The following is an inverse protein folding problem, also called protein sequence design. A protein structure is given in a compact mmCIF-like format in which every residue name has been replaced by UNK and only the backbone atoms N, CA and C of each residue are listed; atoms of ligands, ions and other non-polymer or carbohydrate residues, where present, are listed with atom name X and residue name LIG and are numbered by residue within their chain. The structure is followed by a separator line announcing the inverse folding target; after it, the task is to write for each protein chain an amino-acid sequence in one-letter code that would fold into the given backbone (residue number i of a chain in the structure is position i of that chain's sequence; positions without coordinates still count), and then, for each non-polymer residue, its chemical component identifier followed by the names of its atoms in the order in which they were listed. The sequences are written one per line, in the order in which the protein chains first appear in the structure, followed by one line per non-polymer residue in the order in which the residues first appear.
data_IF_341056654742
#
_entry.id   IF_341056654742
#
_cell.length_a   1.000
_cell.length_b   1.000
_cell.length_c   1.000
_cell.angle_alpha   90.00
_cell.angle_beta   90.00
_cell.angle_gamma   90.00
#
_symmetry.space_group_name_H-M   'P 1'
#
loop_
_entity.id
_entity.type
_entity.pdbx_description
1 polymer ?
#
# COMPACT_ATOMS: atom_id res chain seq x y z
N UNK A 1 11.77 21.23 32.05
CA UNK A 1 12.96 19.52 31.96
C UNK A 1 11.98 19.18 30.46
N UNK A 2 12.15 19.15 29.33
CA UNK A 2 11.29 19.04 28.19
C UNK A 2 11.83 17.39 28.46
N UNK A 3 10.48 16.95 28.66
CA UNK A 3 10.47 14.96 28.38
C UNK A 3 9.90 15.23 26.45
N UNK A 4 11.38 14.91 26.20
CA UNK A 4 11.61 14.72 25.10
C UNK A 4 10.96 13.25 24.81
N UNK A 5 9.64 13.63 24.22
CA UNK A 5 8.92 11.98 24.44
C UNK A 5 9.91 11.01 23.10
N UNK A 6 10.17 9.63 23.85
CA UNK A 6 10.97 9.03 23.19
C UNK A 6 10.46 8.69 21.90
N UNK A 7 10.51 8.91 20.65
CA UNK A 7 9.54 8.93 19.26
C UNK A 7 9.46 7.38 19.48
N UNK A 8 8.69 6.42 19.97
CA UNK A 8 8.78 5.00 19.60
C UNK A 8 9.29 4.63 18.48
N UNK A 9 10.30 3.41 18.64
CA UNK A 9 10.58 3.28 17.29
C UNK A 9 9.44 2.65 16.37
N UNK A 10 9.02 2.70 15.17
CA UNK A 10 8.49 2.47 14.03
C UNK A 10 8.53 1.02 13.94
N UNK A 11 6.98 0.35 14.81
CA UNK A 11 6.43 -1.44 14.71
C UNK A 11 6.18 -1.83 13.38
N UNK A 12 6.74 -2.51 12.49
CA UNK A 12 6.05 -3.09 11.08
C UNK A 12 5.94 -4.70 11.26
N UNK A 13 5.05 -4.72 10.68
CA UNK A 13 4.37 -6.53 10.29
C UNK A 13 4.21 -6.88 8.81
N UNK A 14 5.22 -6.93 7.96
CA UNK A 14 5.32 -7.79 6.98
C UNK A 14 4.52 -9.16 6.41
N UNK A 15 3.40 -8.78 5.78
CA UNK A 15 2.51 -10.12 5.37
C UNK A 15 2.31 -10.41 3.80
N UNK A 16 2.94 -11.19 3.30
CA UNK A 16 2.61 -11.38 1.69
C UNK A 16 1.82 -13.09 1.32
N UNK A 17 1.63 -13.08 0.33
CA UNK A 17 1.33 -14.38 -0.32
C UNK A 17 1.50 -14.10 -1.65
N UNK A 18 2.53 -14.99 -2.82
CA UNK A 18 1.99 -14.69 -4.27
C UNK A 18 1.40 -16.31 -4.19
N UNK A 19 0.90 -16.46 -5.73
CA UNK A 19 0.07 -17.11 -6.35
C UNK A 19 1.29 -17.99 -6.60
N UNK A 20 2.76 -18.80 -6.58
CA UNK A 20 3.42 -19.40 -7.37
C UNK A 20 3.70 -20.42 -5.83
N UNK A 21 2.84 -19.69 -4.72
CA UNK A 21 3.26 -20.48 -3.77
C UNK A 21 2.17 -20.98 -3.11
N UNK A 22 1.82 -22.12 -2.69
CA UNK A 22 0.78 -22.76 -1.66
C UNK A 22 0.40 -21.71 -0.01
N UNK A 23 -0.80 -21.96 0.46
CA UNK A 23 -0.53 -21.16 1.71
C UNK A 23 -0.22 -21.66 2.71
N UNK A 24 0.19 -21.44 3.97
CA UNK A 24 -0.14 -19.97 4.57
C UNK A 24 0.89 -18.79 3.55
N UNK A 25 0.35 -17.41 3.79
CA UNK A 25 1.06 -16.43 3.68
C UNK A 25 2.00 -16.46 4.60
N UNK A 26 3.58 -15.81 4.59
CA UNK A 26 4.49 -15.16 5.03
C UNK A 26 4.28 -13.84 5.77
N UNK A 27 4.18 -14.05 7.29
CA UNK A 27 4.48 -13.39 8.01
C UNK A 27 5.51 -12.79 9.13
N UNK A 28 6.22 -11.74 8.82
CA UNK A 28 7.50 -11.09 8.94
C UNK A 28 7.06 -9.68 10.08
N UNK A 29 7.40 -9.98 11.52
CA UNK A 29 7.60 -8.59 12.57
C UNK A 29 8.71 -8.13 12.36
N UNK A 30 8.93 -6.78 12.43
CA UNK A 30 10.20 -6.18 12.02
C UNK A 30 10.89 -6.39 10.81
N UNK A 31 10.04 -6.09 9.67
CA UNK A 31 11.19 -6.78 8.28
C UNK A 31 11.97 -5.92 8.30
N UNK A 32 13.01 -6.26 7.46
CA UNK A 32 13.94 -5.25 6.78
C UNK A 32 13.80 -5.61 5.22
N UNK A 33 14.06 -3.85 5.17
CA UNK A 33 13.63 -3.34 3.71
C UNK A 33 13.63 -4.71 2.18
N UNK A 34 14.67 -5.58 2.45
CA UNK A 34 15.11 -6.05 1.33
C UNK A 34 13.78 -7.60 1.27
N UNK A 35 13.22 -7.96 2.57
CA UNK A 35 12.19 -8.48 2.50
C UNK A 35 10.91 -8.26 1.67
N UNK A 36 10.69 -6.95 2.28
CA UNK A 36 9.45 -6.39 1.55
C UNK A 36 9.79 -6.28 -0.17
N UNK A 37 10.69 -5.62 -0.54
CA UNK A 37 10.72 -5.55 -1.57
C UNK A 37 10.90 -6.66 -2.70
N UNK A 38 11.39 -7.94 -1.96
CA UNK A 38 11.48 -9.15 -2.61
C UNK A 38 10.08 -9.92 -2.81
N UNK A 39 9.37 -9.45 -2.01
CA UNK A 39 7.60 -9.70 -1.46
C UNK A 39 6.85 -8.86 -2.52
N UNK A 40 7.06 -7.98 -2.80
CA UNK A 40 6.71 -6.78 -3.96
C UNK A 40 6.62 -7.60 -5.07
N UNK A 41 8.20 -8.21 -5.25
CA UNK A 41 8.31 -8.50 -6.76
C UNK A 41 7.86 -9.77 -6.97
N UNK A 42 7.40 -10.70 -5.89
CA UNK A 42 7.28 -11.90 -6.42
C UNK A 42 5.36 -11.77 -6.52
N UNK A 43 4.57 -10.92 -5.79
CA UNK A 43 3.76 -10.78 -6.05
C UNK A 43 3.46 -10.09 -7.59
N UNK A 44 3.92 -9.31 -7.71
CA UNK A 44 4.03 -8.73 -9.05
C UNK A 44 4.08 -9.54 -10.56
N UNK A 45 5.11 -10.46 -9.66
CA UNK A 45 5.00 -11.52 -11.11
C UNK A 45 3.82 -12.46 -10.69
N UNK A 46 3.70 -12.64 -9.89
CA UNK A 46 3.13 -14.06 -9.73
C UNK A 46 1.80 -13.62 -9.74
N UNK A 47 1.23 -12.89 -9.72
CA UNK A 47 0.07 -11.87 -8.33
C UNK A 47 -0.47 -12.50 -7.05
N UNK A 48 -1.41 -12.16 -6.56
CA UNK A 48 -1.15 -12.42 -4.87
C UNK A 48 -1.08 -10.90 -4.05
N UNK A 49 -0.67 -11.11 -2.73
CA UNK A 49 -0.86 -9.65 -2.09
C UNK A 49 0.16 -9.89 -1.24
N UNK A 50 0.53 -8.13 -0.54
CA UNK A 50 1.17 -7.44 0.13
C UNK A 50 0.61 -6.79 1.08
N UNK A 51 1.00 -6.93 2.36
CA UNK A 51 0.23 -5.64 3.81
C UNK A 51 1.91 -5.56 4.35
N UNK A 52 1.96 -4.12 4.25
CA UNK A 52 2.68 -4.23 5.77
C UNK A 52 2.23 -3.20 6.34
N UNK A 53 1.54 -3.30 7.93
CA UNK A 53 0.93 -3.31 9.10
C UNK A 53 1.58 -2.22 9.75
N UNK A 54 1.51 -1.11 10.32
CA UNK A 54 1.87 0.16 11.42
C UNK A 54 1.60 -0.64 12.95
N UNK A 55 2.28 -1.29 13.21
CA UNK A 55 1.56 -1.97 15.13
C UNK A 55 2.11 -0.98 15.94
N UNK A 56 3.38 -0.01 16.03
CA UNK A 56 3.56 1.23 16.47
C UNK A 56 4.41 2.45 15.73
N UNK A 57 4.15 3.87 15.80
CA UNK A 57 2.82 3.96 16.97
C UNK A 57 1.68 4.35 16.72
N UNK A 58 0.97 3.54 17.82
CA UNK A 58 -0.48 3.92 17.65
C UNK A 58 -1.29 4.86 16.97
N UNK A 59 -0.67 5.95 17.02
CA UNK A 59 -0.95 7.12 16.37
C UNK A 59 -0.71 7.25 15.27
N UNK A 60 -0.03 6.47 14.39
CA UNK A 60 0.31 6.72 13.10
C UNK A 60 -1.20 6.71 12.43
N UNK A 61 -1.05 8.02 11.61
CA UNK A 61 -2.29 8.05 10.37
C UNK A 61 -2.16 6.81 9.66
N UNK A 62 -1.53 6.04 8.82
CA UNK A 62 -1.22 4.87 8.14
C UNK A 62 -1.33 3.69 9.23
N UNK A 63 -2.26 2.80 8.88
CA UNK A 63 -2.67 1.76 9.18
C UNK A 63 -1.61 0.45 9.06
N UNK A 64 -2.08 0.69 7.34
CA UNK A 64 -1.57 -0.71 6.23
C UNK A 64 -1.48 0.21 5.38
N UNK A 65 -0.82 -0.45 4.53
CA UNK A 65 -0.31 -0.42 2.89
C UNK A 65 -0.43 -1.44 2.59
N UNK A 66 -1.22 -1.57 1.74
CA UNK A 66 -1.51 -2.95 0.67
C UNK A 66 -1.17 -2.83 -1.02
N UNK A 67 -0.68 -3.63 -1.28
CA UNK A 67 -0.82 -4.01 -2.89
C UNK A 67 -1.44 -5.38 -3.07
N UNK A 68 -2.85 -5.59 -3.82
CA UNK A 68 -2.98 -6.37 -4.29
C UNK A 68 -2.75 -6.90 -6.11
N UNK A 69 -2.10 -8.02 -6.34
CA UNK A 69 -1.36 -7.66 -8.09
C UNK A 69 -2.16 -8.62 -8.45
N UNK A 70 -2.17 -8.65 -9.65
CA UNK A 70 -2.21 -9.66 -11.16
C UNK A 70 -0.83 -9.79 -11.67
N UNK A 71 -0.12 -10.77 -12.29
CA UNK A 71 0.80 -10.79 -12.91
C UNK A 71 1.28 -9.22 -13.79
N UNK A 72 1.95 -8.58 -13.73
CA UNK A 72 2.48 -7.28 -14.44
C UNK A 72 1.17 -6.04 -13.68
N UNK A 73 0.47 -6.15 -13.22
CA UNK A 73 -0.56 -5.09 -12.93
C UNK A 73 -0.91 -4.99 -11.18
N UNK A 74 -0.95 -4.06 -10.73
CA UNK A 74 -1.44 -3.78 -9.37
C UNK A 74 -2.02 -2.83 -8.75
N UNK A 75 -3.06 -2.79 -7.47
CA UNK A 75 -3.64 -1.99 -7.04
C UNK A 75 -2.81 -1.78 -5.46
N UNK A 76 -3.00 -0.25 -5.36
CA UNK A 76 -2.32 -0.04 -3.96
C UNK A 76 -3.11 0.53 -2.87
N UNK A 77 -3.70 0.25 -1.81
CA UNK A 77 -4.21 0.91 -0.85
C UNK A 77 -3.82 0.91 0.46
N UNK A 78 -4.54 2.31 0.93
CA UNK A 78 -3.79 2.39 2.59
C UNK A 78 -5.47 2.47 3.51
N UNK A 79 -4.83 1.95 4.76
CA UNK A 79 -5.78 2.17 5.65
C UNK A 79 -5.53 2.61 6.29
N UNK A 80 -6.51 3.74 6.60
CA UNK A 80 -5.84 4.65 7.81
C UNK A 80 -6.61 4.63 9.10
N UNK A 81 -6.24 5.31 10.48
CA UNK A 81 -6.97 5.58 11.57
C UNK A 81 -7.97 6.79 11.70
N UNK A 82 -8.26 7.55 10.50
CA UNK A 82 -9.01 8.57 10.34
C UNK A 82 -10.56 8.16 10.92
N UNK A 83 -10.74 9.02 11.60
CA UNK A 83 -12.75 8.90 12.51
C UNK A 83 -13.74 8.78 11.21
N UNK A 84 -13.15 9.38 10.12
CA UNK A 84 -14.11 9.67 8.87
C UNK A 84 -14.01 8.04 8.15
N UNK A 85 -15.28 7.49 8.46
CA UNK A 85 -15.69 5.93 6.81
C UNK A 85 -15.30 6.39 5.66
N UNK A 86 -15.38 7.60 5.17
CA UNK A 86 -14.69 8.04 3.72
C UNK A 86 -13.11 8.18 3.88
N UNK A 87 -12.52 8.09 4.67
CA UNK A 87 -10.96 8.54 4.79
C UNK A 87 -10.41 7.14 5.15
N UNK A 88 -11.04 6.20 5.76
CA UNK A 88 -10.51 4.84 6.45
C UNK A 88 -9.60 4.40 4.94
N UNK A 89 -10.20 4.52 4.45
CA UNK A 89 -9.78 3.50 2.92
C UNK A 89 -9.63 4.31 1.68
N UNK A 90 -8.21 3.87 1.67
CA UNK A 90 -7.64 5.47 0.29
C UNK A 90 -7.00 4.22 -0.49
N UNK A 91 -6.99 4.39 -1.99
CA UNK A 91 -6.80 4.14 -3.13
C UNK A 91 -5.72 4.84 -3.76
N UNK A 92 -4.72 4.36 -4.13
CA UNK A 92 -4.13 4.70 -5.39
C UNK A 92 -4.46 5.43 -6.69
N UNK A 93 -3.79 6.41 -7.05
CA UNK A 93 -4.25 6.83 -7.94
C UNK A 93 -3.44 7.33 -9.03
N UNK A 94 -3.44 7.28 -10.03
CA UNK A 94 -2.11 7.88 -11.28
C UNK A 94 -1.60 9.48 -11.30
N UNK A 95 -0.55 9.70 -11.50
CA UNK A 95 -0.38 11.43 -11.16
C UNK A 95 -1.06 11.83 -12.20
N UNK A 96 -1.18 13.01 -11.96
CA UNK A 96 -1.38 14.49 -12.36
C UNK A 96 -2.75 14.55 -12.92
N UNK A 97 -3.27 15.37 -14.01
CA UNK A 97 -4.91 15.51 -14.80
C UNK A 97 -4.43 14.69 -16.12
N UNK A 98 -4.12 13.31 -15.48
CA UNK A 98 -4.32 12.36 -16.26
C UNK A 98 -5.91 12.07 -16.50
N UNK A 99 -6.27 12.04 -17.85
CA UNK A 99 -7.65 12.28 -18.09
C UNK A 99 -8.40 10.67 -17.86
N UNK A 100 -9.26 10.68 -17.90
CA UNK A 100 -10.43 9.20 -17.52
C UNK A 100 -10.10 8.57 -19.26
N UNK A 101 -9.35 6.99 -18.43
CA UNK A 101 -9.25 6.34 -20.20
C UNK A 101 -9.93 4.98 -20.47
N UNK A 102 -11.19 5.15 -19.73
CA UNK A 102 -11.72 4.02 -19.71
C UNK A 102 -12.00 3.55 -18.17
N UNK A 103 -12.41 2.18 -18.11
CA UNK A 103 -11.90 1.44 -16.95
C UNK A 103 -11.38 -0.05 -17.58
N UNK A 104 -10.47 -0.72 -16.67
CA UNK A 104 -10.04 -2.09 -16.65
C UNK A 104 -10.62 -3.09 -16.11
N UNK A 105 -10.66 -4.05 -16.16
CA UNK A 105 -10.88 -5.30 -15.26
C UNK A 105 -9.53 -5.78 -14.61
N UNK A 106 -9.69 -5.72 -13.39
CA UNK A 106 -8.61 -6.73 -12.29
C UNK A 106 -9.24 -7.55 -11.39
N UNK A 107 -9.20 -8.93 -11.99
CA UNK A 107 -9.91 -9.60 -11.58
C UNK A 107 -10.85 -10.10 -11.86
N UNK A 108 -12.25 -10.32 -11.40
CA UNK A 108 -13.74 -10.23 -11.73
C UNK A 108 -14.27 -8.58 -11.80
N UNK A 109 -13.90 -7.50 -11.01
CA UNK A 109 -14.27 -6.61 -11.23
C UNK A 109 -13.48 -5.52 -12.49
N UNK A 110 -14.15 -4.58 -12.60
CA UNK A 110 -14.05 -3.46 -13.38
C UNK A 110 -13.65 -2.10 -12.44
N UNK A 111 -12.24 -1.23 -12.95
CA UNK A 111 -11.68 -0.29 -11.91
C UNK A 111 -11.61 0.63 -13.30
N UNK A 112 -11.37 2.14 -12.80
CA UNK A 112 -10.88 3.03 -13.12
C UNK A 112 -9.38 2.77 -13.71
N UNK A 113 -8.75 2.86 -14.73
CA UNK A 113 -7.50 2.48 -15.21
C UNK A 113 -6.32 3.10 -14.68
N UNK A 114 -6.93 4.31 -14.07
CA UNK A 114 -6.10 5.01 -13.24
C UNK A 114 -5.77 4.52 -11.77
N UNK A 115 -6.60 3.20 -11.47
CA UNK A 115 -6.37 3.13 -9.87
C UNK A 115 -5.49 2.00 -10.12
N UNK A 116 -4.85 1.48 -11.79
CA UNK A 116 -4.07 0.33 -11.50
C UNK A 116 -3.33 0.62 -12.77
N UNK A 117 -2.05 0.42 -11.87
CA UNK A 117 -0.44 0.25 -11.77
C UNK A 117 0.12 -0.58 -12.63
N UNK A 118 1.20 -0.25 -13.44
CA UNK A 118 1.74 -1.67 -14.27
C UNK A 118 3.21 -1.47 -13.93
N UNK A 119 3.73 0.00 -13.31
CA UNK A 119 5.09 0.06 -13.19
C UNK A 119 5.34 0.02 -11.69
N UNK A 120 5.87 -1.21 -11.22
CA UNK A 120 6.70 -2.07 -9.69
C UNK A 120 7.36 -0.67 -9.16
N UNK A 121 7.56 -0.09 -9.91
CA UNK A 121 8.91 1.14 -9.45
C UNK A 121 8.22 1.96 -8.17
N UNK A 122 6.79 2.15 -8.62
CA UNK A 122 5.63 3.14 -7.40
C UNK A 122 5.28 2.34 -6.51
N UNK A 123 4.80 0.73 -6.83
CA UNK A 123 4.79 -0.04 -5.65
C UNK A 123 6.31 -0.25 -4.37
N UNK A 124 7.44 -0.39 -5.17
CA UNK A 124 8.90 -0.01 -4.46
C UNK A 124 8.57 1.39 -3.71
N UNK A 125 8.40 2.38 -3.97
CA UNK A 125 8.59 3.51 -4.00
C UNK A 125 7.80 4.04 -2.50
N UNK A 126 6.44 3.82 -2.75
CA UNK A 126 5.43 3.64 -1.65
C UNK A 126 5.66 2.93 -0.54
N UNK A 127 5.69 1.74 -0.52
CA UNK A 127 6.30 0.68 0.43
C UNK A 127 7.91 1.40 1.03
N UNK A 128 8.31 1.50 0.55
CA UNK A 128 9.83 2.20 1.00
C UNK A 128 9.51 3.49 2.02
N UNK A 129 8.40 4.17 1.56
CA UNK A 129 8.74 5.37 2.38
C UNK A 129 7.71 5.16 3.55
N UNK A 130 6.57 3.98 3.43
CA UNK A 130 6.06 3.78 4.47
C UNK A 130 7.32 2.98 5.64
N UNK A 131 7.97 2.22 5.13
CA UNK A 131 9.14 1.61 5.89
C UNK A 131 10.15 2.91 6.39
N UNK A 132 10.65 3.25 5.87
CA UNK A 132 11.64 4.44 6.44
C UNK A 132 10.84 5.68 7.24
N UNK A 133 9.88 5.76 7.19
CA UNK A 133 9.44 7.16 8.25
C UNK A 133 7.55 6.34 8.93
N UNK A 134 7.36 5.21 8.56
CA UNK A 134 6.22 4.68 9.47
C UNK A 134 4.52 5.50 8.98
N UNK A 135 5.13 6.36 8.23
CA UNK A 135 3.92 7.10 7.04
C UNK A 135 3.80 7.10 5.96
N UNK A 136 3.41 8.12 5.44
CA UNK A 136 3.27 8.14 4.05
C UNK A 136 3.02 9.92 3.36
N UNK A 137 4.20 10.46 3.74
CA UNK A 137 4.37 12.33 3.55
C UNK A 137 3.66 12.40 2.05
N UNK A 138 4.08 11.64 0.95
CA UNK A 138 4.30 12.15 -0.50
C UNK A 138 3.36 11.26 -0.53
N UNK A 139 3.50 10.26 -0.49
CA UNK A 139 2.70 9.00 -1.19
C UNK A 139 0.92 9.18 -0.77
N UNK A 140 0.45 9.32 0.37
CA UNK A 140 -0.70 10.01 0.42
C UNK A 140 -1.50 11.15 -0.92
N UNK A 141 -0.54 12.31 -0.81
CA UNK A 141 -1.29 13.37 -2.09
C UNK A 141 -1.48 12.08 -3.50
N UNK A 142 -1.23 11.13 -3.95
CA UNK A 142 -1.45 10.37 -4.84
C UNK A 142 -2.87 9.29 -4.20
N UNK A 143 -3.21 9.09 -2.78
CA UNK A 143 -4.21 8.15 -2.37
C UNK A 143 -5.35 9.09 -2.35
N UNK A 144 -6.17 8.12 -2.52
CA UNK A 144 -8.15 9.14 -2.49
C UNK A 144 -9.19 8.60 -2.60
N UNK A 145 -10.19 8.77 -1.58
CA UNK A 145 -11.36 7.93 -1.22
C UNK A 145 -11.93 7.72 -2.59
N UNK A 146 -12.26 6.03 -2.38
CA UNK A 146 -13.56 5.78 -3.55
C UNK A 146 -14.87 6.56 -3.33
N UNK A 147 -15.18 7.16 -2.30
CA UNK A 147 -16.20 8.27 -1.82
C UNK A 147 -15.98 9.30 -2.80
N UNK A 148 -14.66 9.37 -3.33
CA UNK A 148 -14.54 10.80 -3.85
C UNK A 148 -13.22 10.54 -4.89
N UNK A 149 -13.96 9.92 -6.08
CA UNK A 149 -12.94 9.01 -6.94
C UNK A 149 -12.84 10.60 -8.12
N UNK A 150 -11.62 10.57 -8.75
CA UNK A 150 -11.46 11.99 -9.81
C UNK A 150 -12.47 11.85 -10.60
N UNK A 151 -12.92 12.97 -11.22
CA UNK A 151 -13.89 13.11 -12.81
C UNK A 151 -13.04 12.68 -13.90
#
# INVERSE_FOLDING_TARGET
MFDFEDEKPICLEFCYLDRSNSPPAVIVENPVWESISEGIRKVYKFGGFVRVSVNEPQSSLVRELSMDSLPGRFKLAVLTSSPNPKEEYLEWWEFGDSPFRGVVRFGDDEFDSRTVCADISIAEAVFKELYETGGLDVGLAQMRSPWNPRP
#
